data_IF_509822382754
#
_entry.id   IF_509822382754
#
_cell.length_a   1.000
_cell.length_b   1.000
_cell.length_c   1.000
_cell.angle_alpha   90.00
_cell.angle_beta   90.00
_cell.angle_gamma   90.00
#
_symmetry.space_group_name_H-M   'P 1'
#
loop_
_entity.id
_entity.type
_entity.pdbx_description
1 polymer ?
#
# COMPACT_ATOMS: atom_id res chain seq x y z
N UNK A 1 -37.79 30.68 -47.62
CA UNK A 1 -36.75 30.76 -47.35
C UNK A 1 -36.80 30.94 -46.16
N UNK A 2 -35.71 29.48 -45.35
CA UNK A 2 -35.74 29.72 -43.68
C UNK A 2 -34.22 30.38 -43.71
N UNK A 3 -34.05 31.71 -43.09
CA UNK A 3 -32.87 32.12 -42.41
C UNK A 3 -32.46 31.81 -41.42
N UNK A 4 -31.45 30.74 -41.55
CA UNK A 4 -30.57 30.27 -39.93
C UNK A 4 -29.78 31.27 -39.51
N UNK A 5 -30.23 31.64 -38.31
CA UNK A 5 -29.77 32.67 -37.76
C UNK A 5 -28.24 31.98 -37.09
N UNK A 6 -27.66 32.27 -37.36
CA UNK A 6 -26.23 32.25 -36.91
C UNK A 6 -25.86 33.15 -36.08
N UNK A 7 -25.81 32.73 -34.79
CA UNK A 7 -25.64 33.95 -33.35
C UNK A 7 -24.12 33.69 -33.75
N UNK A 8 -23.79 34.40 -34.01
CA UNK A 8 -22.05 34.56 -33.74
C UNK A 8 -21.80 34.48 -32.37
N UNK A 9 -21.31 33.76 -32.32
CA UNK A 9 -20.61 33.68 -30.44
C UNK A 9 -19.60 34.25 -30.66
N UNK A 10 -19.36 35.18 -30.52
CA UNK A 10 -17.96 36.01 -30.05
C UNK A 10 -17.88 35.96 -28.31
N UNK A 11 -17.17 34.82 -28.39
CA UNK A 11 -16.92 34.56 -26.92
C UNK A 11 -15.34 34.63 -27.01
N UNK A 12 -14.98 36.06 -26.07
CA UNK A 12 -13.72 36.29 -25.68
C UNK A 12 -12.79 34.84 -25.61
N UNK A 13 -11.75 34.30 -25.95
CA UNK A 13 -10.83 34.23 -25.86
C UNK A 13 -10.75 33.69 -24.58
N UNK A 14 -10.92 32.20 -24.09
CA UNK A 14 -10.49 31.64 -22.69
C UNK A 14 -9.15 31.80 -22.73
N UNK A 15 -8.60 32.90 -21.69
CA UNK A 15 -7.30 33.26 -21.32
C UNK A 15 -6.34 31.67 -20.78
N UNK A 16 -6.51 30.63 -21.13
CA UNK A 16 -6.31 29.66 -20.33
C UNK A 16 -4.61 29.95 -20.07
N UNK A 17 -4.80 29.87 -18.31
CA UNK A 17 -2.83 29.73 -17.98
C UNK A 17 -2.41 29.43 -18.78
N UNK A 18 -1.47 29.30 -19.91
CA UNK A 18 -0.34 28.08 -20.38
C UNK A 18 0.02 27.18 -19.51
N UNK A 19 -0.23 26.27 -19.59
CA UNK A 19 0.20 24.71 -19.42
C UNK A 19 1.58 24.56 -19.10
N UNK A 20 2.42 24.85 -18.17
CA UNK A 20 3.49 24.24 -18.01
C UNK A 20 4.48 23.01 -18.70
N UNK A 21 3.14 22.64 -19.07
CA UNK A 21 3.51 21.41 -19.39
C UNK A 21 3.74 19.91 -18.42
N UNK A 22 4.03 20.80 -17.25
CA UNK A 22 4.57 20.03 -15.74
C UNK A 22 3.27 19.80 -15.04
N UNK A 23 2.58 18.59 -15.02
CA UNK A 23 1.83 17.56 -14.52
C UNK A 23 2.72 17.98 -12.96
N UNK A 24 2.13 18.51 -11.53
CA UNK A 24 2.63 18.68 -10.61
C UNK A 24 2.71 16.64 -10.11
N UNK A 25 4.16 16.40 -9.73
CA UNK A 25 3.84 15.46 -9.15
C UNK A 25 3.68 15.24 -7.68
N UNK A 26 3.08 14.14 -6.82
CA UNK A 26 2.97 14.32 -5.48
C UNK A 26 3.89 12.84 -5.16
N UNK A 27 3.96 12.66 -4.09
CA UNK A 27 5.00 11.12 -3.58
C UNK A 27 3.96 10.33 -3.28
N UNK A 28 2.43 10.80 -2.67
CA UNK A 28 1.66 10.43 -2.76
C UNK A 28 0.99 9.25 -3.51
N UNK A 29 1.53 8.29 -4.38
CA UNK A 29 1.23 7.36 -4.95
C UNK A 29 -0.54 6.59 -5.44
N UNK A 30 -0.35 5.98 -3.75
CA UNK A 30 -1.84 5.72 -4.05
C UNK A 30 -2.48 5.57 -2.35
N UNK A 31 -3.83 6.36 -2.59
CA UNK A 31 -4.60 6.35 -1.27
C UNK A 31 -5.84 6.06 -1.15
N UNK A 32 -6.13 4.60 -0.66
CA UNK A 32 -7.33 4.03 -0.10
C UNK A 32 -8.00 4.85 0.86
N UNK A 33 -9.04 5.75 0.96
CA UNK A 33 -9.58 6.53 2.41
C UNK A 33 -10.28 5.74 2.76
N UNK A 34 -11.27 4.92 2.00
CA UNK A 34 -12.39 3.88 3.11
C UNK A 34 -13.84 5.01 3.53
N UNK A 35 -13.64 6.76 3.03
CA UNK A 35 -14.31 7.09 4.04
C UNK A 35 -16.24 6.78 3.68
N UNK A 36 -16.24 6.20 2.78
CA UNK A 36 -17.27 5.32 2.01
C UNK A 36 -17.35 4.60 1.63
N UNK A 37 -18.26 3.28 1.34
CA UNK A 37 -18.68 2.15 0.43
C UNK A 37 -17.67 2.41 -0.50
N UNK A 38 -16.79 2.90 -0.76
CA UNK A 38 -15.93 3.38 -2.16
C UNK A 38 -14.34 2.92 -1.86
N UNK A 39 -13.88 1.73 -2.72
CA UNK A 39 -12.50 1.74 -3.03
C UNK A 39 -11.79 2.53 -3.63
N UNK A 40 -11.90 3.73 -4.64
CA UNK A 40 -11.61 4.22 -5.47
C UNK A 40 -10.08 4.52 -5.11
N UNK A 41 -9.01 4.72 -5.70
CA UNK A 41 -7.87 5.34 -5.45
C UNK A 41 -8.34 7.01 -5.57
N UNK A 42 -7.41 7.47 -4.32
CA UNK A 42 -7.31 9.30 -4.93
C UNK A 42 -5.74 9.56 -4.43
N UNK A 43 -4.77 8.43 -4.95
CA UNK A 43 -3.98 8.95 -5.67
C UNK A 43 -3.13 9.36 -6.94
N UNK A 44 -2.21 9.74 -7.24
CA UNK A 44 -1.36 10.08 -8.06
C UNK A 44 -1.29 9.34 -9.73
N UNK A 45 -1.10 7.79 -8.80
CA UNK A 45 -1.01 6.57 -9.74
C UNK A 45 -2.40 6.45 -10.92
N UNK A 46 -3.64 6.50 -9.84
CA UNK A 46 -4.65 6.36 -10.12
C UNK A 46 -5.28 4.87 -10.51
N UNK A 47 -4.74 4.24 -9.46
CA UNK A 47 -4.78 2.23 -9.69
C UNK A 47 -6.58 2.45 -9.64
N UNK A 48 -6.40 1.36 -10.47
CA UNK A 48 -8.10 0.86 -11.00
C UNK A 48 -8.29 -0.77 -9.64
N UNK A 49 -8.92 0.37 -8.64
CA UNK A 49 -9.01 -0.50 -7.45
C UNK A 49 -10.40 -1.47 -7.31
N UNK A 50 -10.08 -2.56 -6.92
CA UNK A 50 -11.35 -3.57 -6.80
C UNK A 50 -11.58 -4.46 -5.80
N UNK A 51 -12.35 -4.79 -5.37
CA UNK A 51 -12.51 -5.57 -4.11
C UNK A 51 -12.87 -7.61 -5.08
N UNK A 52 -12.32 -8.61 -4.17
CA UNK A 52 -13.14 -9.99 -4.57
C UNK A 52 -14.50 -10.12 -4.57
N UNK A 53 -15.44 -9.31 -3.79
CA UNK A 53 -16.62 -9.63 -3.97
C UNK A 53 -16.92 -9.54 -2.23
N UNK A 54 -16.27 -9.66 -1.61
CA UNK A 54 -15.98 -10.33 -0.09
C UNK A 54 -15.84 -9.24 0.88
N UNK A 55 -15.32 -7.95 0.70
CA UNK A 55 -14.98 -6.65 1.45
C UNK A 55 -16.30 -5.98 1.45
N UNK A 56 -16.18 -5.69 3.09
CA UNK A 56 -16.79 -4.97 3.68
C UNK A 56 -16.65 -3.90 4.06
N UNK A 57 -17.65 -2.50 4.92
CA UNK A 57 -17.08 -1.47 5.25
C UNK A 57 -17.67 -1.79 6.38
N UNK A 58 -16.98 -1.58 7.79
CA UNK A 58 -17.18 -0.83 8.93
C UNK A 58 -17.68 0.48 9.11
N UNK A 59 -18.91 1.07 9.87
CA UNK A 59 -18.53 2.27 11.14
C UNK A 59 -17.72 2.51 11.63
N UNK A 60 -17.28 3.52 12.21
CA UNK A 60 -16.09 3.97 13.09
C UNK A 60 -14.78 3.84 12.14
N UNK A 61 -14.67 4.19 11.22
CA UNK A 61 -13.38 4.64 10.58
C UNK A 61 -12.60 5.55 11.26
N UNK A 62 -11.97 5.74 10.97
CA UNK A 62 -10.41 7.51 11.64
C UNK A 62 -11.56 8.18 10.61
N UNK A 63 -12.15 8.29 9.47
CA UNK A 63 -12.67 9.23 8.99
C UNK A 63 -13.78 8.71 8.25
N UNK A 64 -15.12 8.76 8.39
CA UNK A 64 -16.09 7.80 8.18
C UNK A 64 -16.34 6.51 7.82
N UNK A 65 -16.07 5.77 7.22
CA UNK A 65 -16.40 4.39 7.47
C UNK A 65 -14.69 3.84 7.07
N UNK A 66 -14.43 2.46 7.33
CA UNK A 66 -13.32 1.55 7.13
C UNK A 66 -13.45 0.57 6.88
N UNK A 67 -12.31 -0.14 5.88
CA UNK A 67 -12.59 -1.32 5.00
C UNK A 67 -11.81 -2.68 6.03
N UNK A 68 -13.33 -3.19 6.27
CA UNK A 68 -13.47 -4.33 7.37
C UNK A 68 -12.96 -5.81 6.32
N UNK A 69 -12.16 -6.47 6.41
CA UNK A 69 -11.28 -7.49 5.86
C UNK A 69 -12.18 -8.92 6.62
N UNK A 70 -12.10 -9.56 5.94
CA UNK A 70 -11.88 -11.04 6.64
C UNK A 70 -11.39 -12.46 6.06
N UNK A 71 -11.34 -13.31 6.19
CA UNK A 71 -9.88 -14.63 5.74
C UNK A 71 -10.37 -14.84 4.19
N UNK A 72 -11.60 -14.48 3.93
CA UNK A 72 -11.65 -14.40 2.36
C UNK A 72 -11.97 -13.32 1.27
N UNK A 73 -11.41 -12.41 2.15
CA UNK A 73 -12.05 -10.84 1.50
C UNK A 73 -10.73 -10.32 1.33
N UNK A 74 -9.92 -9.41 0.37
CA UNK A 74 -9.13 -8.97 -0.07
C UNK A 74 -9.05 -7.48 -1.18
N UNK A 75 -8.49 -6.71 -1.49
CA UNK A 75 -8.52 -5.62 -2.23
C UNK A 75 -7.26 -5.77 -3.42
N UNK A 76 -7.54 -5.77 -4.92
CA UNK A 76 -6.67 -5.59 -5.55
C UNK A 76 -6.49 -4.27 -6.44
N UNK A 77 -5.28 -3.70 -6.49
CA UNK A 77 -4.91 -2.25 -6.71
C UNK A 77 -4.40 -2.33 -8.18
N UNK A 78 -5.12 -2.31 -9.62
CA UNK A 78 -4.53 -2.82 -11.05
C UNK A 78 -3.49 -1.51 -11.03
N UNK A 79 -2.04 -1.86 -11.32
CA UNK A 79 -1.52 -0.44 -12.37
C UNK A 79 -1.60 -0.03 -13.32
N UNK A 80 -1.69 0.97 -13.58
CA UNK A 80 -2.86 1.46 -14.75
C UNK A 80 -1.35 0.97 -16.03
N UNK A 81 -1.70 0.61 -17.38
CA UNK A 81 -0.27 0.13 -17.98
C UNK A 81 0.46 1.34 -18.18
N UNK A 82 0.26 2.49 -18.74
CA UNK A 82 1.03 3.62 -18.47
C UNK A 82 1.99 3.87 -17.40
N UNK A 83 1.87 3.13 -15.83
CA UNK A 83 2.83 2.85 -15.17
C UNK A 83 3.41 1.87 -15.10
N UNK A 84 3.36 0.96 -15.83
CA UNK A 84 4.20 -0.53 -15.40
C UNK A 84 5.42 0.18 -15.42
N UNK A 85 6.41 0.61 -15.78
CA UNK A 85 7.65 1.09 -16.09
C UNK A 85 8.16 1.79 -14.39
N UNK A 86 7.20 2.18 -13.73
CA UNK A 86 7.72 3.12 -12.03
C UNK A 86 7.62 2.37 -11.70
N UNK A 87 6.91 1.15 -11.13
CA UNK A 87 6.72 0.20 -9.73
C UNK A 87 7.80 -0.26 -10.39
N UNK A 88 8.59 -0.98 -11.05
CA UNK A 88 10.05 -1.60 -11.01
C UNK A 88 11.31 -0.79 -10.32
N UNK A 89 11.23 0.63 -10.64
CA UNK A 89 12.06 1.47 -10.12
C UNK A 89 11.27 2.32 -8.82
N UNK A 90 10.65 2.00 -8.07
CA UNK A 90 10.03 3.08 -7.09
C UNK A 90 11.41 3.45 -6.22
N UNK A 91 12.68 2.98 -6.15
CA UNK A 91 13.77 3.76 -4.71
C UNK A 91 13.54 3.26 -3.31
N UNK A 92 12.50 4.66 -3.14
CA UNK A 92 12.39 4.61 -1.87
C UNK A 92 10.99 4.24 -1.79
N UNK A 93 10.20 4.14 -0.56
CA UNK A 93 8.98 3.27 -0.11
C UNK A 93 8.33 4.12 1.43
N UNK A 94 7.36 4.10 1.61
CA UNK A 94 6.68 4.13 2.66
C UNK A 94 5.19 3.58 2.53
N UNK A 95 4.89 2.52 3.43
CA UNK A 95 3.65 2.06 3.22
C UNK A 95 2.74 2.86 4.95
N UNK A 96 1.74 3.84 4.66
CA UNK A 96 1.42 4.00 6.21
C UNK A 96 -0.58 3.37 5.89
N UNK A 97 -0.92 3.38 7.16
CA UNK A 97 -2.19 2.66 7.66
C UNK A 97 -2.70 2.72 8.79
N UNK A 98 -3.96 3.22 8.95
CA UNK A 98 -4.45 2.93 10.20
C UNK A 98 -5.00 1.28 10.23
N UNK A 99 -4.66 0.26 11.31
CA UNK A 99 -5.11 -0.75 11.64
C UNK A 99 -5.45 -0.84 13.08
N UNK A 100 -6.60 -1.41 13.13
CA UNK A 100 -7.06 -1.91 14.22
C UNK A 100 -7.73 -3.45 14.17
N UNK A 101 -7.78 -4.36 15.09
CA UNK A 101 -7.42 -6.03 14.91
C UNK A 101 -6.76 -7.02 16.15
N UNK A 102 -7.27 -8.06 15.95
CA UNK A 102 -6.58 -8.38 17.70
C UNK A 102 -6.08 -9.68 17.36
N UNK A 103 -5.26 -10.19 18.33
CA UNK A 103 -4.30 -11.30 18.48
C UNK A 103 -4.52 -12.30 17.06
N UNK A 104 -3.51 -12.18 16.60
CA UNK A 104 -3.56 -13.58 15.38
C UNK A 104 -2.93 -14.65 15.67
N UNK A 105 -3.43 -15.90 15.26
CA UNK A 105 -3.07 -16.98 15.39
C UNK A 105 -2.49 -17.77 14.09
N UNK A 106 -2.31 -17.07 13.08
CA UNK A 106 -1.90 -17.77 11.70
C UNK A 106 -1.12 -16.29 11.36
N UNK A 107 -0.34 -16.53 10.03
CA UNK A 107 0.19 -15.44 9.26
C UNK A 107 -1.18 -14.45 8.84
N UNK A 108 -1.02 -13.21 8.44
CA UNK A 108 -2.17 -12.72 7.80
C UNK A 108 -1.33 -11.47 6.80
N UNK A 109 -1.58 -11.46 5.36
CA UNK A 109 -1.22 -10.90 5.26
C UNK A 109 -1.68 -9.07 4.71
N UNK A 110 -0.78 -8.09 4.88
CA UNK A 110 -1.22 -7.01 4.67
C UNK A 110 -1.49 -6.19 3.37
N UNK A 111 -0.28 -6.56 3.18
CA UNK A 111 -0.14 -5.65 1.80
C UNK A 111 1.24 -6.34 0.59
N UNK A 112 1.15 -6.34 -0.21
CA UNK A 112 2.24 -7.13 -1.32
C UNK A 112 2.47 -6.62 -2.03
N UNK A 113 3.64 -5.66 -2.60
CA UNK A 113 4.03 -5.56 -4.18
C UNK A 113 4.05 -6.87 -4.96
N UNK A 114 3.54 -7.37 -5.84
CA UNK A 114 4.12 -8.99 -6.22
C UNK A 114 5.13 -9.27 -6.99
N UNK A 115 5.66 -9.94 -7.07
CA UNK A 115 6.53 -11.02 -8.11
C UNK A 115 5.34 -12.46 -8.42
N UNK A 116 5.62 -11.70 -9.78
CA UNK A 116 4.69 -13.02 -11.17
C UNK A 116 5.09 -14.25 -10.95
N UNK A 117 6.30 -14.57 -10.26
CA UNK A 117 7.04 -15.78 -10.98
C UNK A 117 7.61 -16.12 -9.05
N UNK A 118 8.06 -15.73 -8.33
CA UNK A 118 8.33 -15.75 -6.60
C UNK A 118 7.52 -16.03 -6.01
N UNK A 119 7.59 -17.13 -4.85
CA UNK A 119 6.75 -17.27 -3.81
C UNK A 119 6.37 -15.65 -2.74
N UNK A 120 7.28 -15.54 -2.82
CA UNK A 120 6.77 -14.16 -1.99
C UNK A 120 7.05 -12.96 -3.21
N UNK A 121 6.06 -11.68 -2.57
CA UNK A 121 6.20 -10.41 -2.97
C UNK A 121 7.56 -9.73 -3.55
N UNK A 122 7.55 -8.86 -4.29
CA UNK A 122 8.82 -7.89 -4.61
C UNK A 122 8.93 -6.85 -3.00
N UNK A 123 7.46 -6.68 -2.29
CA UNK A 123 7.73 -5.97 -1.39
C UNK A 123 6.58 -6.56 0.01
N UNK A 124 6.25 -7.20 0.78
CA UNK A 124 5.15 -7.67 1.50
C UNK A 124 5.51 -7.07 3.15
N UNK A 125 4.24 -6.90 3.44
CA UNK A 125 4.32 -6.42 4.83
C UNK A 125 3.08 -7.54 5.44
N UNK A 126 3.54 -8.37 6.16
CA UNK A 126 2.13 -9.31 6.93
C UNK A 126 2.68 -9.29 8.54
N UNK A 127 1.71 -9.60 8.94
CA UNK A 127 1.30 -10.08 10.56
C UNK A 127 1.91 -11.75 10.20
N UNK A 128 3.12 -12.03 11.36
CA UNK A 128 3.61 -13.44 11.48
C UNK A 128 2.75 -14.21 13.05
N UNK A 129 2.45 -14.95 13.01
CA UNK A 129 1.86 -15.83 14.35
C UNK A 129 3.06 -15.34 15.50
N UNK A 130 2.27 -14.58 16.71
CA UNK A 130 2.97 -14.18 17.62
C UNK A 130 2.17 -14.86 19.06
N UNK A 131 2.70 -15.09 20.18
CA UNK A 131 2.23 -16.00 21.09
C UNK A 131 1.73 -14.35 22.12
N UNK A 132 1.62 -13.31 21.95
CA UNK A 132 1.13 -12.56 22.59
C UNK A 132 0.50 -11.65 22.48
N UNK A 133 -0.50 -11.18 23.37
CA UNK A 133 -1.65 -10.71 23.51
C UNK A 133 -1.96 -9.37 23.38
N UNK A 134 -0.55 -8.68 22.89
CA UNK A 134 -0.14 -6.66 22.85
C UNK A 134 0.57 -6.50 21.78
N UNK A 135 1.71 -8.05 21.76
CA UNK A 135 2.98 -7.49 20.81
C UNK A 135 2.54 -7.76 19.67
N UNK A 136 2.44 -7.23 18.27
CA UNK A 136 2.22 -8.09 16.91
C UNK A 136 3.80 -8.22 16.36
N UNK A 137 3.71 -9.47 16.17
CA UNK A 137 5.28 -9.55 15.23
C UNK A 137 5.06 -9.26 13.45
N UNK A 138 5.05 -8.01 13.28
CA UNK A 138 5.22 -7.80 11.66
C UNK A 138 6.25 -8.56 11.24
N UNK A 139 6.57 -8.94 9.54
CA UNK A 139 7.51 -9.27 9.10
C UNK A 139 6.92 -8.29 7.10
N UNK A 140 8.33 -7.45 7.06
CA UNK A 140 8.42 -7.28 5.39
C UNK A 140 9.80 -7.96 5.03
N UNK A 141 9.18 -8.79 3.49
CA UNK A 141 10.05 -9.34 2.54
C UNK A 141 10.29 -8.22 1.73
N UNK A 142 11.54 -8.49 0.94
CA UNK A 142 12.26 -7.68 0.00
C UNK A 142 12.57 -8.39 -0.90
N UNK A 143 12.10 -8.87 -2.28
CA UNK A 143 13.46 -8.56 -3.27
C UNK A 143 13.79 -7.68 -3.65
N UNK A 144 14.92 -7.26 -3.35
CA UNK A 144 15.51 -6.07 -4.72
C UNK A 144 16.27 -6.59 -5.44
N UNK A 145 16.39 -6.36 -6.71
CA UNK A 145 17.38 -6.54 -7.75
C UNK A 145 18.64 -5.06 -7.42
N UNK A 146 19.17 -5.57 -6.56
CA UNK A 146 20.51 -4.74 -6.55
C UNK A 146 21.86 -5.26 -7.37
N UNK A 147 22.94 -5.09 -7.05
CA UNK A 147 24.07 -5.72 -8.15
C UNK A 147 24.37 -7.14 -7.71
N UNK A 148 23.55 -7.51 -6.71
CA UNK A 148 23.58 -8.90 -6.66
C UNK A 148 22.06 -9.18 -7.51
N UNK A 149 21.83 -10.43 -8.35
CA UNK A 149 20.84 -10.84 -8.69
C UNK A 149 19.99 -11.60 -7.57
N UNK A 150 18.67 -11.38 -7.52
CA UNK A 150 17.79 -12.09 -6.25
C UNK A 150 18.18 -12.02 -4.92
N UNK A 151 18.44 -10.55 -4.32
CA UNK A 151 18.79 -9.96 -3.20
C UNK A 151 17.84 -9.75 -2.07
N UNK A 152 17.19 -11.24 -1.39
CA UNK A 152 15.78 -11.15 -0.66
C UNK A 152 16.64 -10.91 0.61
N UNK A 153 15.67 -9.76 1.14
CA UNK A 153 15.66 -9.55 2.48
C UNK A 153 14.70 -9.42 3.94
N UNK A 154 14.55 -10.28 4.40
CA UNK A 154 13.56 -10.60 5.72
C UNK A 154 13.87 -9.53 6.81
N UNK A 155 12.74 -8.30 7.21
CA UNK A 155 12.67 -7.71 8.46
C UNK A 155 11.92 -8.18 9.60
N UNK A 156 11.97 -8.61 10.48
CA UNK A 156 11.00 -9.41 11.79
C UNK A 156 10.96 -8.14 13.08
N UNK A 157 9.85 -7.42 13.04
CA UNK A 157 9.17 -6.17 14.03
C UNK A 157 8.54 -7.06 14.72
N UNK A 158 8.85 -6.76 16.22
CA UNK A 158 7.58 -7.13 17.14
C UNK A 158 7.29 -5.79 17.77
N UNK A 159 6.43 -5.18 17.99
CA UNK A 159 6.07 -4.26 18.13
C UNK A 159 4.58 -4.13 19.11
N UNK A 160 4.65 -3.79 20.34
CA UNK A 160 4.15 -3.44 21.35
C UNK A 160 2.59 -2.75 21.26
N UNK A 161 1.38 -3.05 22.01
CA UNK A 161 0.65 -2.17 22.01
C UNK A 161 -0.20 -2.29 20.06
N UNK A 162 -0.56 -3.11 19.82
CA UNK A 162 -0.97 -3.44 18.26
C UNK A 162 -2.14 -3.99 18.75
N UNK A 163 -2.54 -5.03 19.21
CA UNK A 163 -3.57 -5.32 19.70
C UNK A 163 -4.78 -5.03 20.40
N UNK A 164 -6.17 -4.67 20.13
CA UNK A 164 -6.99 -4.20 21.15
C UNK A 164 -8.29 -3.94 20.06
N UNK A 165 -9.06 -2.83 21.01
CA UNK A 165 -10.27 -1.83 19.88
C UNK A 165 -9.66 -0.65 19.35
N UNK A 166 -8.32 -0.51 19.65
CA UNK A 166 -8.24 1.06 19.39
C UNK A 166 -7.29 1.30 18.27
N UNK A 167 -8.06 1.85 17.38
CA UNK A 167 -7.07 2.11 15.55
C UNK A 167 -5.64 2.57 16.05
N UNK A 168 -4.77 1.72 15.43
CA UNK A 168 -3.35 2.23 15.41
C UNK A 168 -2.79 2.76 14.38
N UNK A 169 -1.98 4.01 13.93
CA UNK A 169 -1.65 4.03 12.89
C UNK A 169 0.02 3.66 12.34
N UNK A 170 0.28 3.41 11.88
CA UNK A 170 1.46 2.17 11.30
C UNK A 170 1.89 3.03 9.94
N UNK A 171 3.10 3.25 9.92
CA UNK A 171 3.92 3.62 8.66
C UNK A 171 5.48 2.69 8.83
N UNK A 172 5.67 2.29 7.37
CA UNK A 172 6.55 0.93 7.37
C UNK A 172 7.63 2.18 6.30
N UNK A 173 8.29 2.69 6.48
CA UNK A 173 9.30 3.59 5.79
C UNK A 173 10.69 2.97 5.16
N UNK A 174 10.98 2.88 4.24
CA UNK A 174 12.18 2.09 3.62
C UNK A 174 13.11 3.49 3.01
N UNK A 175 14.29 3.47 3.22
CA UNK A 175 15.12 4.87 2.70
C UNK A 175 16.50 3.97 2.32
N UNK A 176 16.15 3.91 0.98
CA UNK A 176 17.46 3.36 0.01
C UNK A 176 18.88 3.78 -0.28
N UNK A 177 18.71 5.54 0.59
CA UNK A 177 20.05 5.81 0.59
C UNK A 177 21.14 5.41 1.45
N UNK A 178 20.04 5.05 2.84
CA UNK A 178 20.61 4.11 4.04
C UNK A 178 20.14 2.80 4.01
N UNK A 179 19.50 2.23 3.29
CA UNK A 179 19.53 0.76 3.40
C UNK A 179 18.62 0.23 5.17
N UNK A 180 18.09 1.23 4.87
CA UNK A 180 17.37 1.32 6.14
C UNK A 180 16.18 1.22 6.28
N UNK A 181 14.83 0.50 7.27
CA UNK A 181 13.76 0.51 6.95
C UNK A 181 13.23 0.30 8.58
N UNK A 182 12.35 1.97 8.04
CA UNK A 182 11.85 2.29 10.40
C UNK A 182 10.15 1.56 9.95
N UNK A 183 9.57 1.55 10.94
CA UNK A 183 8.69 1.30 11.11
C UNK A 183 8.28 2.09 12.91
N UNK A 184 6.74 2.97 11.91
CA UNK A 184 6.41 3.83 13.14
C UNK A 184 4.84 3.39 13.38
N UNK A 185 4.96 4.10 14.87
CA UNK A 185 3.95 3.44 15.43
C UNK A 185 2.99 4.90 15.99
N UNK A 186 1.74 5.37 15.63
CA UNK A 186 1.08 6.39 16.10
C UNK A 186 2.33 7.83 16.29
N UNK A 187 2.75 8.10 14.75
CA UNK A 187 3.91 8.71 14.79
C UNK A 187 4.79 8.80 15.18
N UNK A 188 5.63 7.61 16.02
CA UNK A 188 6.77 7.86 17.07
C UNK A 188 7.45 6.33 16.11
N UNK A 189 8.90 6.83 15.99
CA UNK A 189 9.91 5.58 15.41
C UNK A 189 9.58 4.61 16.28
N UNK A 190 9.11 3.49 16.48
CA UNK A 190 9.39 2.12 17.01
C UNK A 190 10.37 1.07 16.71
N UNK A 191 10.94 1.15 15.95
CA UNK A 191 12.06 -0.17 15.31
C UNK A 191 12.31 0.50 13.37
N UNK A 192 13.67 0.13 14.03
CA UNK A 192 14.46 0.32 13.37
C UNK A 192 15.55 -1.14 12.76
N UNK A 193 15.57 -1.46 11.00
CA UNK A 193 16.79 -2.05 10.84
C UNK A 193 17.89 -2.12 9.87
N UNK A 194 18.73 -1.91 9.69
CA UNK A 194 19.76 -2.29 8.79
C UNK A 194 19.88 -2.84 7.65
N UNK A 195 19.70 -3.04 6.21
CA UNK A 195 19.53 -3.97 5.43
C UNK A 195 20.94 -3.14 4.56
N UNK A 196 22.25 -4.07 5.02
CA UNK A 196 23.84 -3.23 3.85
C UNK A 196 23.73 -3.91 2.76
N UNK A 197 23.35 -2.90 2.22
CA UNK A 197 24.06 -3.04 0.46
C UNK A 197 22.46 -3.25 -0.06
N UNK A 198 21.57 -3.01 0.37
CA UNK A 198 20.20 -3.02 -0.59
C UNK A 198 19.94 -2.12 -1.31
N UNK A 199 19.91 -0.77 -1.03
CA UNK A 199 20.17 0.34 -1.75
C UNK A 199 19.08 0.62 -2.68
N UNK A 200 18.56 1.70 -3.14
CA UNK A 200 17.58 1.97 -3.64
C UNK A 200 16.70 0.84 -4.21
N UNK A 201 15.26 0.71 -3.89
CA UNK A 201 14.31 -0.57 -4.67
C UNK A 201 14.29 -0.79 -6.31
N UNK A 202 14.51 -1.69 -6.25
CA UNK A 202 14.45 -2.18 -7.85
C UNK A 202 13.56 -3.21 -8.21
N UNK A 203 12.17 -3.65 -8.71
CA UNK A 203 11.53 -4.41 -8.24
C UNK A 203 11.65 -5.13 -9.78
N UNK A 204 11.51 -6.46 -9.57
CA UNK A 204 11.64 -7.61 -11.28
C UNK A 204 10.21 -8.12 -11.04
N UNK A 205 9.62 -8.59 -12.27
CA UNK A 205 8.51 -9.72 -12.76
C UNK A 205 7.41 -8.71 -11.86
N UNK A 206 7.46 -7.42 -11.91
CA UNK A 206 6.01 -6.89 -10.89
C UNK A 206 4.89 -7.02 -11.56
N UNK A 207 3.84 -7.72 -10.55
CA UNK A 207 2.79 -8.07 -11.04
C UNK A 207 1.72 -7.26 -11.42
N UNK A 208 0.26 -7.15 -12.07
CA UNK A 208 -0.77 -6.01 -12.37
C UNK A 208 -1.19 -5.45 -11.63
N UNK A 209 -1.42 -6.11 -10.71
CA UNK A 209 -2.17 -5.76 -9.44
C UNK A 209 -1.49 -5.23 -7.82
N UNK A 210 -1.42 -4.73 -7.01
CA UNK A 210 -1.00 -4.68 -6.01
C UNK A 210 -2.26 -5.38 -5.01
N UNK A 211 -1.61 -6.11 -3.82
CA UNK A 211 -2.91 -6.67 -3.18
C UNK A 211 -2.64 -5.90 -1.54
N UNK A 212 -3.74 -5.86 -1.21
CA UNK A 212 -4.05 -4.93 0.35
C UNK A 212 -4.89 -6.01 1.01
N UNK A 213 -4.45 -6.63 2.60
CA UNK A 213 -5.37 -7.28 2.80
C UNK A 213 -5.19 -9.25 2.59
N UNK A 214 -3.89 -9.15 1.54
CA UNK A 214 -3.79 -10.85 1.12
C UNK A 214 -1.92 -10.73 0.97
N UNK A 215 -1.59 -12.08 1.02
CA UNK A 215 -0.38 -12.15 0.57
C UNK A 215 -1.12 -12.29 -1.14
N UNK A 216 0.15 -12.22 -1.85
CA UNK A 216 0.36 -12.36 -3.23
C UNK A 216 -0.05 -13.64 -3.96
N UNK A 217 0.04 -15.03 -3.22
CA UNK A 217 -0.39 -15.87 -3.10
C UNK A 217 -1.58 -16.38 -3.09
N UNK A 218 -2.04 -15.44 -2.17
CA UNK A 218 -4.01 -16.06 -0.92
C UNK A 218 -4.62 -15.08 -1.82
N UNK A 219 -4.38 -14.59 -3.37
CA UNK A 219 -5.59 -14.18 -4.21
C UNK A 219 -6.19 -15.42 -4.99
N UNK A 220 -7.06 -14.94 -5.51
CA UNK A 220 -7.88 -16.09 -6.47
C UNK A 220 -8.13 -14.82 -7.67
N UNK A 221 -7.29 -15.54 -9.05
CA UNK A 221 -6.58 -16.47 -9.43
C UNK A 221 -4.78 -15.63 -8.22
N UNK A 222 -3.91 -16.85 -8.13
CA UNK A 222 -2.59 -16.19 -7.48
C UNK A 222 -2.14 -14.77 -8.53
N UNK A 223 -1.73 -13.84 -7.66
CA UNK A 223 -0.94 -13.26 -8.52
C UNK A 223 0.63 -13.40 -9.21
N UNK A 224 1.15 -14.86 -8.61
CA UNK A 224 2.25 -15.34 -8.87
C UNK A 224 1.88 -16.98 -9.29
N UNK A 225 3.08 -16.87 -10.20
CA UNK A 225 3.00 -18.57 -10.73
C UNK A 225 3.63 -19.32 -9.67
N UNK A 226 4.69 -18.62 -8.83
CA UNK A 226 5.30 -19.63 -8.18
C UNK A 226 4.91 -20.23 -7.06
N UNK A 227 3.60 -20.09 -6.62
CA UNK A 227 2.86 -20.44 -5.38
C UNK A 227 0.89 -20.29 -5.39
N UNK A 228 0.53 -20.83 -4.84
CA UNK A 228 -0.85 -20.59 -4.80
C UNK A 228 -1.16 -20.82 -3.24
N UNK A 229 -2.88 -20.33 -2.72
CA UNK A 229 -3.05 -20.39 -1.46
C UNK A 229 -2.27 -21.39 -0.44
N UNK A 230 -2.03 -21.01 0.95
CA UNK A 230 -1.31 -21.75 1.85
C UNK A 230 -1.78 -21.88 3.00
N UNK A 231 -2.23 -23.28 3.48
CA UNK A 231 -2.82 -23.63 5.10
C UNK A 231 -2.50 -22.56 6.55
N UNK A 232 -1.54 -22.23 6.44
CA UNK A 232 -1.07 -20.76 7.18
C UNK A 232 -0.94 -19.60 7.14
N UNK A 233 -1.29 -19.51 6.07
CA UNK A 233 -1.29 -17.95 5.36
C UNK A 233 -2.99 -17.74 5.07
N UNK A 234 -3.16 -16.60 5.96
CA UNK A 234 -4.67 -16.09 5.55
C UNK A 234 -4.76 -14.67 5.22
N UNK A 235 -5.63 -14.12 4.91
CA UNK A 235 -5.97 -12.64 4.60
C UNK A 235 -6.40 -12.43 5.70
N UNK A 236 -5.98 -10.75 5.56
CA UNK A 236 -6.33 -10.24 6.79
C UNK A 236 -7.72 -9.69 7.15
N UNK A 237 -8.17 -10.02 8.79
CA UNK A 237 -9.55 -10.14 8.89
C UNK A 237 -9.63 -8.81 9.96
N UNK A 238 -8.81 -7.84 10.26
CA UNK A 238 -8.86 -6.63 11.05
C UNK A 238 -9.74 -5.35 9.70
N UNK A 239 -9.53 -4.54 10.68
CA UNK A 239 -9.77 -3.35 9.88
C UNK A 239 -8.83 -2.46 9.18
N UNK A 240 -8.77 -1.65 8.33
CA UNK A 240 -7.82 -1.03 7.46
C UNK A 240 -8.32 0.58 7.45
N UNK A 241 -7.67 0.75 7.53
CA UNK A 241 -8.37 2.63 6.63
C UNK A 241 -6.90 3.64 6.73
N UNK A 242 -7.56 4.83 5.66
CA UNK A 242 -6.33 5.44 5.09
C UNK A 242 -5.06 4.66 4.66
N UNK A 243 -5.08 3.82 4.10
CA UNK A 243 -4.00 3.22 3.65
C UNK A 243 -3.77 3.91 1.88
N UNK A 244 -2.24 4.10 2.22
CA UNK A 244 -1.71 4.91 2.04
C UNK A 244 -0.03 4.30 1.40
N UNK A 245 0.31 4.86 0.06
CA UNK A 245 1.84 4.28 -0.20
C UNK A 245 2.10 5.79 -1.09
N UNK A 246 3.52 5.69 -0.77
CA UNK A 246 4.26 7.17 -0.79
C UNK A 246 6.20 6.62 -1.75
N UNK A 247 6.29 6.95 -3.13
CA UNK A 247 7.59 6.89 -3.68
C UNK A 247 8.42 7.65 -3.15
N UNK A 248 8.31 7.89 -1.52
CA UNK A 248 9.41 8.92 -0.77
C UNK A 248 9.73 8.13 0.45
N UNK A 249 11.02 8.36 1.23
CA UNK A 249 11.20 8.36 2.79
C UNK A 249 9.82 9.63 3.10
N UNK A 250 9.25 9.11 3.82
CA UNK A 250 8.80 10.40 5.15
C UNK A 250 9.33 10.81 6.17
N UNK A 251 9.29 12.06 6.77
CA UNK A 251 10.12 12.39 7.53
C UNK A 251 9.60 11.91 8.95
N UNK A 252 10.42 12.19 9.65
CA UNK A 252 9.18 11.73 11.65
C UNK A 252 8.02 12.89 11.63
N UNK A 253 8.43 14.06 11.30
CA UNK A 253 7.33 15.37 11.00
C UNK A 253 5.80 15.03 10.25
N UNK A 254 6.40 14.09 8.98
CA UNK A 254 5.07 14.44 8.00
C UNK A 254 4.42 13.10 8.53
N UNK A 255 5.50 11.90 8.93
CA UNK A 255 4.12 10.37 9.89
C UNK A 255 3.60 10.98 11.05
N UNK A 256 4.57 12.11 11.83
CA UNK A 256 3.94 12.40 13.27
C UNK A 256 2.24 13.63 12.51
N UNK A 257 2.47 14.48 11.02
CA UNK A 257 1.22 14.90 10.50
C UNK A 257 -0.08 13.94 9.98
N UNK A 258 0.94 13.17 9.58
CA UNK A 258 -0.17 11.92 8.77
C UNK A 258 -1.28 11.37 9.99
N UNK A 259 -0.55 11.31 11.25
CA UNK A 259 -1.10 10.60 12.13
C UNK A 259 -2.10 11.62 13.01
N UNK A 260 -1.51 12.84 13.25
CA UNK A 260 -2.52 13.88 14.02
C UNK A 260 -3.80 14.61 13.25
N UNK A 261 -3.70 14.19 12.01
CA UNK A 261 -4.76 14.51 10.68
C UNK A 261 -5.19 15.45 10.54
#
# INVERSE_FOLDING_TARGET
CMQSCFQDMDHPAFDYPESTGEVPTTPLKMYLPFDEEDIRDKGEWGFLVADNGNAKFAEDGIAGMAYQGAENAYILAKTPSILENNMPTIGDLTVAFWMRTTKNTSAQGLFSIPNSIKFCGNFDIFLENNNSETQAFFKVHIFNQTAKENDERWVEAKIDDIFGSEWVHLAFVYDGNTSTITVYRNGEGVFTKELPDCGKLKFNNVGASLAVGAFQFSTTPSLTSGAGAQTWAKNFPGQLDQFRLYDKVLTATEIQSIYSG
#
